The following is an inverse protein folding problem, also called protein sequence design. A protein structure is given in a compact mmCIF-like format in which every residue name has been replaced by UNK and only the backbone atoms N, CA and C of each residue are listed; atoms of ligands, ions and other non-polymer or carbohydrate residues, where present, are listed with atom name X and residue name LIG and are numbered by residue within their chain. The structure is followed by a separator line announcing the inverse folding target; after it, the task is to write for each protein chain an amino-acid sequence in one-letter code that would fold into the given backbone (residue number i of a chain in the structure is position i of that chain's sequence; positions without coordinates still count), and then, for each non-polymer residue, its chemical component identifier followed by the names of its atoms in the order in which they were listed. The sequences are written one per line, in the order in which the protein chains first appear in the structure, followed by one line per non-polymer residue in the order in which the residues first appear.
data_IF_914124722559
#
_entry.id   IF_914124722559
#
_cell.length_a   1.000
_cell.length_b   1.000
_cell.length_c   1.000
_cell.angle_alpha   90.00
_cell.angle_beta   90.00
_cell.angle_gamma   90.00
#
_symmetry.space_group_name_H-M   'P 1'
#
loop_
_entity.id
_entity.type
_entity.pdbx_description
1 polymer ?
#
# COMPACT_ATOMS: atom_id res chain seq x y z
N UNK A 1 12.33 19.83 8.69
CA UNK A 1 11.87 18.27 8.68
C UNK A 1 13.31 17.46 9.18
N UNK A 2 12.39 16.11 9.81
CA UNK A 2 12.64 15.34 10.87
C UNK A 2 12.63 14.16 10.33
N UNK A 3 11.58 13.59 9.58
CA UNK A 3 11.47 12.17 9.04
C UNK A 3 10.42 12.43 7.43
N UNK A 4 10.96 11.04 6.79
CA UNK A 4 10.12 11.18 5.67
C UNK A 4 9.14 9.80 5.31
N UNK A 5 8.30 9.80 5.45
CA UNK A 5 7.60 8.68 5.25
C UNK A 5 6.96 8.30 3.70
N UNK A 6 6.73 7.30 3.17
CA UNK A 6 6.58 6.92 2.31
C UNK A 6 4.81 5.80 1.83
N UNK A 7 4.55 6.31 1.04
CA UNK A 7 3.55 5.23 0.53
C UNK A 7 4.44 3.88 0.17
N UNK A 8 4.18 2.92 -0.39
CA UNK A 8 4.50 1.54 -0.95
C UNK A 8 4.28 1.59 -2.56
N UNK A 9 2.98 1.02 -2.61
CA UNK A 9 2.67 0.76 -3.94
C UNK A 9 2.88 1.72 -5.04
N UNK A 10 3.32 1.85 -6.20
CA UNK A 10 3.42 2.83 -7.28
C UNK A 10 4.72 3.91 -6.70
N UNK A 11 4.84 3.94 -6.02
CA UNK A 11 6.02 4.41 -5.08
C UNK A 11 7.14 3.85 -5.41
N UNK A 12 7.31 2.66 -4.82
CA UNK A 12 8.37 1.96 -4.65
C UNK A 12 8.87 1.16 -5.18
N UNK A 13 7.62 0.50 -6.20
CA UNK A 13 7.72 -0.51 -7.05
C UNK A 13 6.12 -0.52 -7.76
N UNK A 14 6.02 -0.86 -9.11
CA UNK A 14 5.28 -0.97 -9.78
C UNK A 14 3.94 -2.01 -9.16
N UNK A 15 2.42 -1.75 -8.72
CA UNK A 15 2.09 -2.86 -8.12
C UNK A 15 1.16 -3.52 -9.34
N UNK A 16 0.68 -3.11 -10.39
CA UNK A 16 -0.05 -3.78 -11.34
C UNK A 16 1.14 -4.86 -11.62
N UNK A 17 2.10 -5.14 -12.34
CA UNK A 17 2.31 -6.62 -12.06
C UNK A 17 2.40 -7.44 -11.75
N UNK A 18 2.47 -6.87 -10.36
CA UNK A 18 2.70 -7.18 -8.56
C UNK A 18 1.37 -8.28 -8.52
N UNK A 19 0.10 -7.81 -8.61
CA UNK A 19 -1.30 -8.24 -8.38
C UNK A 19 -1.61 -8.69 -9.66
N UNK A 20 -1.18 -9.05 -11.02
CA UNK A 20 -1.82 -9.55 -11.85
C UNK A 20 -0.98 -11.00 -12.10
N UNK A 21 0.34 -10.97 -11.31
CA UNK A 21 1.06 -12.63 -11.11
C UNK A 21 0.49 -13.30 -9.88
N UNK A 22 -0.11 -12.49 -8.85
CA UNK A 22 -0.41 -12.71 -8.03
C UNK A 22 -1.84 -13.73 -8.00
N UNK A 23 -2.90 -12.55 -8.80
CA UNK A 23 -4.13 -13.58 -9.08
C UNK A 23 -3.87 -14.67 -9.84
N UNK A 24 -2.87 -14.74 -10.94
CA UNK A 24 -2.50 -15.33 -11.93
C UNK A 24 -2.17 -16.83 -10.85
N UNK A 25 -1.77 -16.62 -9.68
CA UNK A 25 -1.26 -18.25 -8.77
C UNK A 25 -2.21 -18.20 -8.28
N UNK A 26 -3.04 -17.54 -7.43
CA UNK A 26 -4.33 -17.71 -7.14
C UNK A 26 -4.95 -18.38 -8.04
N UNK A 27 -5.48 -18.18 -9.01
CA UNK A 27 -6.48 -18.87 -9.66
C UNK A 27 -5.99 -20.05 -10.85
N UNK A 28 -4.27 -20.13 -10.39
CA UNK A 28 -3.94 -21.61 -10.38
C UNK A 28 -3.94 -22.43 -9.32
N UNK A 29 -4.05 -22.15 -8.07
CA UNK A 29 -4.20 -22.63 -7.45
C UNK A 29 -5.63 -23.27 -6.78
N UNK A 30 -7.17 -22.30 -7.12
CA UNK A 30 -7.91 -22.16 -7.30
C UNK A 30 -8.30 -23.45 -7.92
N UNK A 31 -7.95 -23.40 -9.36
CA UNK A 31 -8.20 -24.83 -10.19
C UNK A 31 -7.70 -25.94 -9.94
N UNK A 32 -6.91 -26.12 -9.15
CA UNK A 32 -6.29 -27.85 -8.62
C UNK A 32 -7.62 -28.04 -7.72
N UNK A 33 -7.13 -27.42 -6.71
CA UNK A 33 -7.80 -27.35 -5.53
C UNK A 33 -9.33 -27.51 -5.00
N UNK A 34 -9.83 -26.13 -6.07
CA UNK A 34 -11.56 -25.83 -6.08
C UNK A 34 -12.07 -25.63 -7.59
N UNK A 35 -12.08 -26.83 -8.12
CA UNK A 35 -11.97 -26.92 -9.16
C UNK A 35 -13.29 -25.78 -10.06
N UNK A 36 -14.58 -26.26 -9.18
CA UNK A 36 -15.94 -25.42 -9.08
C UNK A 36 -16.01 -24.29 -8.92
N UNK A 37 -15.23 -23.18 -7.87
CA UNK A 37 -15.06 -21.98 -7.45
C UNK A 37 -13.56 -21.65 -8.78
N UNK A 38 -14.75 -20.72 -9.31
CA UNK A 38 -13.81 -20.37 -10.70
C UNK A 38 -14.23 -18.09 -10.36
N UNK A 39 -13.15 -17.58 -10.34
CA UNK A 39 -13.32 -16.45 -9.48
C UNK A 39 -12.47 -15.37 -10.50
N UNK A 40 -12.89 -14.48 -11.39
CA UNK A 40 -12.01 -13.73 -11.91
C UNK A 40 -11.47 -12.87 -10.83
N UNK A 41 -10.56 -11.88 -11.17
CA UNK A 41 -10.40 -10.58 -11.01
C UNK A 41 -10.97 -9.53 -10.83
N UNK A 42 -12.34 -9.33 -11.58
CA UNK A 42 -13.39 -8.49 -11.62
C UNK A 42 -14.34 -8.59 -10.32
N UNK A 43 -14.62 -10.34 -10.22
CA UNK A 43 -15.71 -10.99 -9.65
C UNK A 43 -14.99 -10.75 -7.95
N UNK A 44 -13.83 -10.83 -7.49
CA UNK A 44 -13.41 -10.96 -6.70
C UNK A 44 -13.24 -9.42 -6.53
N UNK A 45 -13.07 -8.22 -7.06
CA UNK A 45 -12.79 -7.11 -6.91
C UNK A 45 -14.40 -6.40 -6.12
N UNK A 46 -15.13 -6.97 -7.18
CA UNK A 46 -16.56 -6.61 -6.36
C UNK A 46 -17.09 -7.05 -5.49
N UNK A 47 -17.10 -8.67 -4.71
CA UNK A 47 -16.90 -9.31 -3.79
C UNK A 47 -16.60 -8.60 -2.90
N UNK A 48 -15.58 -8.11 -2.84
CA UNK A 48 -14.45 -7.41 -1.56
C UNK A 48 -15.19 -5.57 -1.16
N UNK A 49 -15.68 -5.20 -2.89
CA UNK A 49 -16.07 -4.02 -2.61
C UNK A 49 -17.74 -3.89 -2.03
N UNK A 50 -18.38 -5.14 -2.32
CA UNK A 50 -19.81 -5.31 -1.40
C UNK A 50 -19.75 -5.55 0.20
N UNK A 51 -18.77 -6.59 0.80
CA UNK A 51 -17.96 -6.87 1.99
C UNK A 51 -17.41 -5.34 2.67
N UNK A 52 -17.11 -4.99 1.65
CA UNK A 52 -16.39 -3.61 2.76
C UNK A 52 -17.79 -2.37 3.19
N UNK A 53 -19.08 -2.26 2.11
CA UNK A 53 -20.12 -1.60 2.22
C UNK A 53 -20.89 -2.43 3.32
N UNK A 54 -21.25 -3.31 3.79
CA UNK A 54 -21.72 -4.05 4.59
C UNK A 54 -21.14 -4.37 5.93
N UNK A 55 -19.89 -4.02 6.07
CA UNK A 55 -18.83 -4.35 6.93
C UNK A 55 -17.69 -2.75 7.37
N UNK A 56 -18.42 -1.89 6.59
CA UNK A 56 -17.57 -0.60 6.98
C UNK A 56 -16.26 -0.86 8.07
N UNK A 57 -16.94 -1.14 9.14
CA UNK A 57 -15.61 -1.43 10.13
C UNK A 57 -14.68 -2.20 10.22
N UNK A 58 -14.43 -2.97 8.81
CA UNK A 58 -13.24 -3.48 8.21
C UNK A 58 -13.18 -3.33 6.93
N UNK A 59 -13.63 -1.90 6.50
CA UNK A 59 -13.32 -1.83 5.22
C UNK A 59 -11.72 -1.33 4.39
N UNK A 60 -11.03 -0.63 5.67
CA UNK A 60 -9.66 -0.71 5.65
C UNK A 60 -8.52 -2.15 5.78
N UNK A 61 -9.41 -2.87 6.12
CA UNK A 61 -8.46 -4.53 6.00
C UNK A 61 -8.60 -5.44 4.78
N UNK A 62 -7.76 -4.96 3.54
CA UNK A 62 -8.07 -5.38 2.09
C UNK A 62 -7.63 -6.91 2.21
N UNK A 63 -6.89 -7.31 3.36
CA UNK A 63 -6.70 -8.40 3.65
C UNK A 63 -7.96 -9.75 4.14
N UNK A 64 -8.37 -9.49 4.87
CA UNK A 64 -9.75 -9.35 5.30
C UNK A 64 -10.88 -9.59 4.37
N UNK A 65 -11.33 -8.75 3.91
CA UNK A 65 -12.18 -8.34 2.68
C UNK A 65 -11.79 -9.67 1.89
N UNK A 66 -10.79 -9.81 1.36
CA UNK A 66 -10.04 -11.08 0.50
C UNK A 66 -10.45 -12.01 1.09
N UNK A 67 -9.93 -12.35 2.00
CA UNK A 67 -10.17 -14.16 2.79
C UNK A 67 -11.80 -14.16 2.92
N UNK A 68 -12.68 -13.40 3.39
CA UNK A 68 -13.62 -13.10 3.97
C UNK A 68 -14.74 -13.38 2.36
N UNK A 69 -14.46 -12.68 1.10
CA UNK A 69 -14.96 -12.66 -0.20
C UNK A 69 -14.83 -14.54 -0.40
N UNK A 70 -13.20 -14.82 -0.39
CA UNK A 70 -12.81 -16.01 -0.70
C UNK A 70 -13.31 -17.58 -0.28
N UNK A 71 -13.79 -17.27 1.21
CA UNK A 71 -14.98 -17.80 2.25
C UNK A 71 -15.93 -18.14 1.62
N UNK A 72 -16.99 -16.72 1.44
CA UNK A 72 -18.04 -17.26 0.78
C UNK A 72 -18.28 -17.56 -0.58
N UNK A 73 -17.35 -17.74 -1.55
CA UNK A 73 -17.31 -18.13 -3.00
C UNK A 73 -17.03 -19.49 -2.39
N UNK A 74 -16.18 -19.82 -1.45
CA UNK A 74 -16.00 -21.60 -1.28
C UNK A 74 -17.51 -22.00 -0.59
N UNK A 75 -17.93 -21.57 0.06
CA UNK A 75 -19.43 -21.61 0.42
C UNK A 75 -20.24 -22.00 -0.47
N UNK A 76 -20.48 -21.25 -1.33
CA UNK A 76 -21.46 -20.99 -2.39
C UNK A 76 -21.20 -22.26 -3.22
N UNK A 77 -20.01 -23.17 -3.58
CA UNK A 77 -19.52 -23.71 -4.22
C UNK A 77 -19.02 -25.56 -3.60
N UNK A 78 -19.79 -25.50 -2.63
CA UNK A 78 -19.62 -26.53 -1.38
C UNK A 78 -18.22 -26.93 -0.91
N UNK A 79 -17.34 -26.05 -0.60
CA UNK A 79 -16.00 -26.60 -0.36
C UNK A 79 -16.14 -25.72 0.96
N UNK A 80 -15.05 -26.41 1.80
CA UNK A 80 -14.80 -25.77 3.22
C UNK A 80 -14.09 -24.42 3.49
N UNK A 81 -14.95 -23.35 4.02
CA UNK A 81 -14.23 -22.22 4.28
C UNK A 81 -12.59 -21.78 4.38
N UNK A 82 -12.27 -23.22 5.39
CA UNK A 82 -10.70 -23.08 5.70
C UNK A 82 -9.62 -23.01 4.35
N UNK A 83 -10.10 -23.27 3.44
CA UNK A 83 -9.36 -23.13 2.14
C UNK A 83 -9.38 -21.64 2.00
N UNK A 84 -10.45 -20.75 1.80
CA UNK A 84 -10.58 -19.49 1.70
C UNK A 84 -8.35 -19.05 2.37
N UNK A 85 -8.14 -18.93 3.22
CA UNK A 85 -7.16 -18.63 3.95
C UNK A 85 -5.82 -19.58 3.28
N UNK A 86 -5.86 -20.73 3.00
CA UNK A 86 -4.68 -20.96 2.53
C UNK A 86 -4.60 -21.08 0.41
N UNK A 87 -5.87 -20.40 0.07
CA UNK A 87 -5.57 -19.60 -0.83
C UNK A 87 -5.07 -18.06 -0.86
N UNK A 88 -5.44 -17.40 0.43
CA UNK A 88 -4.96 -15.67 0.26
C UNK A 88 -3.40 -15.93 0.85
N UNK A 89 -3.04 -17.29 1.44
CA UNK A 89 -1.36 -17.45 1.42
C UNK A 89 -0.73 -17.17 0.65
N UNK A 90 -1.40 -17.73 -0.82
CA UNK A 90 -0.87 -18.53 -2.52
C UNK A 90 -0.74 -16.85 -3.40
N UNK A 91 -1.37 -16.29 -2.45
CA UNK A 91 -1.86 -14.97 -3.38
C UNK A 91 -1.07 -13.92 -2.81
N UNK A 92 -0.86 -13.77 -1.57
CA UNK A 92 0.00 -13.09 -0.45
C UNK A 92 1.55 -13.14 -0.35
N UNK A 93 2.09 -14.81 -0.79
CA UNK A 93 3.26 -14.93 -1.12
C UNK A 93 3.51 -14.23 -2.77
N UNK A 94 3.23 -14.24 -3.83
CA UNK A 94 2.98 -13.59 -4.64
C UNK A 94 2.90 -12.15 -4.99
N UNK A 95 2.23 -11.34 -3.51
CA UNK A 95 1.84 -10.10 -3.97
C UNK A 95 3.29 -9.59 -2.76
N UNK A 96 4.14 -10.07 -2.23
CA UNK A 96 5.37 -9.47 -1.49
C UNK A 96 6.65 -9.90 -2.70
N UNK A 97 6.35 -10.47 -3.66
CA UNK A 97 7.25 -10.63 -4.88
C UNK A 97 7.09 -9.59 -5.62
N UNK A 98 7.67 -8.54 -5.26
CA UNK A 98 8.26 -7.54 -5.84
C UNK A 98 9.06 -6.86 -6.60
N UNK A 99 9.39 -5.87 -7.77
CA UNK A 99 10.72 -5.65 -8.57
C UNK A 99 10.43 -3.95 -7.62
N UNK A 100 11.39 -3.82 -6.66
CA UNK A 100 11.50 -2.55 -6.74
C UNK A 100 12.68 -1.51 -7.30
N UNK A 101 11.91 -0.47 -7.91
CA UNK A 101 12.88 0.55 -8.67
C UNK A 101 13.87 0.48 -8.23
N UNK A 102 14.99 0.90 -9.62
CA UNK A 102 16.24 0.81 -8.96
C UNK A 102 16.80 1.69 -8.13
N UNK A 103 16.09 3.05 -8.57
CA UNK A 103 16.29 4.13 -7.45
C UNK A 103 16.38 4.04 -6.01
N UNK A 104 14.77 3.19 -5.95
CA UNK A 104 14.69 3.49 -4.38
C UNK A 104 15.70 2.70 -3.40
N UNK A 105 16.39 1.69 -3.23
CA UNK A 105 17.42 1.32 -2.26
C UNK A 105 18.55 2.27 -2.08
N UNK A 106 19.52 2.48 -3.48
CA UNK A 106 20.31 3.63 -3.02
C UNK A 106 19.82 4.83 -2.44
N UNK A 107 18.78 5.31 -2.87
CA UNK A 107 18.54 6.68 -2.26
C UNK A 107 17.69 6.73 -0.96
N UNK A 108 17.13 5.56 -0.47
CA UNK A 108 16.71 5.45 0.76
C UNK A 108 18.04 5.05 1.81
N UNK A 109 18.82 4.80 1.41
CA UNK A 109 20.02 4.33 2.09
C UNK A 109 20.62 6.06 1.85
N UNK A 110 20.31 6.75 1.52
CA UNK A 110 21.14 7.92 1.45
C UNK A 110 20.37 9.00 2.63
N UNK A 111 18.59 9.03 2.24
CA UNK A 111 17.80 9.61 3.15
C UNK A 111 18.28 9.59 4.29
N UNK A 112 18.50 8.26 4.89
CA UNK A 112 18.02 7.64 6.24
C UNK A 112 19.55 7.88 7.06
N UNK A 113 20.90 8.52 6.55
CA UNK A 113 21.39 9.11 6.91
C UNK A 113 21.23 10.58 8.06
N UNK A 114 20.35 11.37 7.08
CA UNK A 114 19.77 12.02 8.28
C UNK A 114 18.18 12.63 8.63
N UNK A 115 17.54 11.60 7.99
CA UNK A 115 15.80 11.33 8.53
C UNK A 115 15.47 9.95 8.60
N UNK A 116 14.89 10.16 9.29
CA UNK A 116 13.99 9.03 10.15
C UNK A 116 12.93 8.36 9.36
N UNK A 117 12.90 7.22 8.47
CA UNK A 117 12.40 6.89 7.13
C UNK A 117 11.03 6.17 7.87
N UNK A 118 9.76 6.27 7.25
CA UNK A 118 8.84 5.30 7.83
C UNK A 118 7.84 5.06 6.45
N UNK A 119 6.81 3.84 6.85
CA UNK A 119 5.90 3.92 5.56
C UNK A 119 4.64 3.95 5.93
N UNK A 120 3.95 4.01 5.18
CA UNK A 120 1.79 4.17 5.39
C UNK A 120 1.54 3.74 4.04
N UNK A 121 1.30 2.65 4.07
CA UNK A 121 0.20 1.91 2.97
C UNK A 121 -1.07 1.62 3.34
N UNK A 122 -2.49 1.52 2.12
CA UNK A 122 -3.27 1.19 2.49
C UNK A 122 -3.48 -0.53 2.32
N UNK A 123 -2.26 -1.10 0.92
CA UNK A 123 -1.98 -2.02 0.96
C UNK A 123 -1.39 -3.33 2.03
N UNK A 124 -0.97 -4.28 1.60
CA UNK A 124 -1.14 -5.87 2.34
C UNK A 124 0.48 -6.05 2.49
N UNK A 125 1.21 -4.89 1.34
CA UNK A 125 2.61 -5.83 1.53
C UNK A 125 3.63 -5.69 2.97
N UNK A 126 3.83 -6.67 2.81
CA UNK A 126 4.73 -7.30 4.00
C UNK A 126 6.61 -6.72 3.99
N UNK A 127 6.92 -5.88 4.12
CA UNK A 127 8.37 -5.03 3.87
C UNK A 127 9.69 -5.82 4.42
N UNK A 128 9.19 -6.99 5.36
CA UNK A 128 10.08 -8.42 6.13
C UNK A 128 10.46 -9.46 4.79
N UNK A 129 9.30 -9.50 4.28
CA UNK A 129 8.79 -10.66 3.25
C UNK A 129 9.74 -9.79 2.02
N UNK A 130 9.59 -8.79 1.65
CA UNK A 130 10.38 -8.14 0.29
C UNK A 130 11.41 -7.66 0.76
N UNK A 131 12.21 -7.65 1.65
CA UNK A 131 14.05 -7.15 2.22
C UNK A 131 14.00 -6.10 2.26
N UNK A 132 12.84 -4.80 2.26
CA UNK A 132 12.85 -3.84 2.93
C UNK A 132 12.48 -3.28 4.18
N UNK A 133 12.26 -4.08 4.96
CA UNK A 133 12.32 -3.32 6.23
C UNK A 133 13.01 -2.87 7.22
N UNK A 134 14.45 -3.04 6.90
CA UNK A 134 15.78 -2.60 7.43
C UNK A 134 15.62 -1.30 7.26
N UNK A 135 15.19 -0.55 5.77
CA UNK A 135 15.22 0.48 5.47
C UNK A 135 14.55 1.83 6.37
N UNK A 136 13.24 1.49 6.99
CA UNK A 136 12.56 1.89 8.04
C UNK A 136 12.33 2.20 9.07
N UNK A 137 12.27 3.03 10.02
CA UNK A 137 12.41 3.15 11.65
C UNK A 137 10.85 2.55 12.11
N UNK A 138 9.47 2.79 11.15
CA UNK A 138 8.40 2.83 11.46
C UNK A 138 7.53 2.33 10.17
N UNK A 139 7.05 1.18 10.12
CA UNK A 139 6.26 0.61 9.05
C UNK A 139 4.45 0.18 9.68
N UNK A 140 3.82 0.86 8.67
CA UNK A 140 2.07 1.01 9.08
C UNK A 140 1.43 0.51 7.86
N UNK A 141 0.02 -0.17 8.57
CA UNK A 141 -0.93 0.07 7.15
C UNK A 141 -2.36 -0.16 7.51
N UNK A 142 -2.84 0.24 6.66
CA UNK A 142 -4.23 0.48 7.20
C UNK A 142 -4.69 -0.88 8.04
N UNK A 143 -4.18 -2.12 7.99
CA UNK A 143 -5.22 -3.18 8.81
C UNK A 143 -4.05 -2.85 10.61
N UNK A 144 -3.00 -2.66 10.10
CA UNK A 144 -2.30 -2.43 11.95
C UNK A 144 -2.99 -0.64 12.47
N UNK A 145 -3.54 -0.12 11.71
CA UNK A 145 -4.03 1.34 12.24
C UNK A 145 -5.31 0.73 12.96
N UNK A 146 -6.27 0.48 11.84
CA UNK A 146 -7.73 0.05 11.90
C UNK A 146 -8.24 1.47 10.97
N UNK A 147 -7.80 2.09 9.90
CA UNK A 147 -8.02 3.10 9.24
C UNK A 147 -7.48 2.90 7.96
N UNK A 148 -7.66 3.49 6.57
CA UNK A 148 -6.87 3.58 5.72
C UNK A 148 -7.16 5.05 5.18
N UNK A 149 -5.98 5.78 4.28
CA UNK A 149 -5.79 6.76 3.42
C UNK A 149 -6.95 7.14 2.62
N UNK A 150 -7.47 8.26 2.84
CA UNK A 150 -7.24 9.10 3.00
C UNK A 150 -7.36 9.78 4.99
N UNK A 151 -8.25 8.78 5.61
CA UNK A 151 -8.28 8.79 7.53
C UNK A 151 -7.37 10.06 7.79
N UNK A 152 -7.43 10.97 8.06
CA UNK A 152 -6.34 11.65 9.04
C UNK A 152 -5.61 11.10 9.93
N UNK A 153 -6.43 10.19 10.78
CA UNK A 153 -5.95 9.31 12.15
C UNK A 153 -4.60 8.36 11.17
N UNK A 154 -4.64 8.12 9.77
CA UNK A 154 -3.73 7.41 9.57
C UNK A 154 -2.41 8.07 9.88
N UNK A 155 -2.20 9.65 9.63
CA UNK A 155 -1.08 10.36 9.64
C UNK A 155 -1.08 10.66 10.82
N UNK A 156 -1.51 10.71 11.38
CA UNK A 156 -1.48 11.04 13.46
C UNK A 156 -1.03 9.43 13.48
N UNK A 157 -1.46 8.71 13.51
CA UNK A 157 -1.00 7.93 14.01
C UNK A 157 0.50 7.16 13.53
N UNK A 158 1.05 7.68 12.57
CA UNK A 158 2.25 7.87 11.81
C UNK A 158 3.07 8.79 12.69
N UNK A 159 2.60 9.72 12.82
CA UNK A 159 3.69 10.97 14.16
C UNK A 159 3.72 10.55 15.05
N UNK A 160 2.69 9.99 16.00
CA UNK A 160 2.55 9.41 16.66
C UNK A 160 3.78 8.16 17.13
N UNK A 161 3.58 7.22 16.56
CA UNK A 161 4.51 6.07 16.65
C UNK A 161 5.89 6.95 16.00
N UNK A 162 6.35 8.09 15.41
CA UNK A 162 7.31 8.40 14.63
C UNK A 162 8.35 9.75 16.16
N UNK A 163 7.11 9.70 17.04
CA UNK A 163 7.55 10.92 17.62
C UNK A 163 7.75 11.75 17.12
N UNK A 164 7.17 12.83 16.29
CA UNK A 164 7.19 13.84 15.82
C UNK A 164 6.00 14.41 15.71
N UNK A 165 5.79 15.62 15.52
CA UNK A 165 5.10 16.91 14.99
C UNK A 165 4.72 16.38 13.76
N UNK A 166 3.52 16.48 13.14
CA UNK A 166 3.51 16.70 11.87
C UNK A 166 4.04 17.50 10.34
N UNK A 167 4.05 18.60 10.97
CA UNK A 167 5.20 19.38 9.97
C UNK A 167 6.72 19.16 9.99
N UNK A 168 6.85 18.52 10.48
CA UNK A 168 8.17 18.08 11.07
C UNK A 168 8.68 16.62 9.99
N UNK A 169 7.10 16.22 9.22
CA UNK A 169 7.22 14.43 8.45
C UNK A 169 6.89 15.27 6.95
N UNK A 170 8.12 14.80 6.22
CA UNK A 170 7.19 14.92 4.37
C UNK A 170 6.95 13.58 4.12
N UNK A 171 5.73 13.17 3.51
CA UNK A 171 4.67 12.39 3.13
C UNK A 171 4.86 11.73 1.85
N UNK A 172 5.44 11.11 0.99
CA UNK A 172 5.72 11.09 -0.31
C UNK A 172 4.70 9.84 -0.94
N UNK A 173 3.83 9.99 -1.60
CA UNK A 173 3.19 9.29 -2.51
C UNK A 173 2.77 9.42 -3.58
N UNK A 174 2.47 8.37 -4.43
CA UNK A 174 1.75 8.54 -6.20
C UNK A 174 0.41 8.94 -6.12
N UNK A 175 -0.55 8.93 -5.35
CA UNK A 175 -2.09 9.13 -5.20
C UNK A 175 -1.99 10.17 -5.27
N UNK A 176 -2.61 11.71 -5.51
CA UNK A 176 -3.31 12.50 -5.27
C UNK A 176 -3.80 13.16 -4.46
N UNK A 177 -4.58 12.12 -4.32
CA UNK A 177 -6.25 12.29 -3.02
C UNK A 177 -5.63 11.76 -1.97
N UNK A 178 -5.35 10.12 -2.20
CA UNK A 178 -4.81 9.49 -0.86
C UNK A 178 -3.79 9.79 -0.26
N UNK A 179 -2.45 10.49 -0.77
CA UNK A 179 -0.84 10.65 0.13
C UNK A 179 -0.98 11.96 -0.46
N UNK A 180 -0.99 12.68 -1.11
CA UNK A 180 -0.83 13.85 -1.30
C UNK A 180 -1.91 15.25 0.17
N UNK A 181 -3.52 15.36 -0.76
CA UNK A 181 -4.38 16.19 -0.37
C UNK A 181 -4.44 15.95 1.15
N UNK A 182 -4.17 14.07 1.41
CA UNK A 182 -4.64 13.92 2.42
C UNK A 182 -3.62 14.21 3.77
N UNK A 183 -2.65 13.75 3.15
CA UNK A 183 -0.84 14.21 4.19
C UNK A 183 -1.39 15.58 4.11
N UNK A 184 -1.30 16.43 3.35
CA UNK A 184 -1.44 18.21 3.31
C UNK A 184 -2.57 18.40 4.36
N UNK A 185 -3.57 18.14 4.61
CA UNK A 185 -4.90 18.20 5.22
C UNK A 185 -4.48 17.89 6.92
N UNK A 186 -3.80 16.32 6.94
CA UNK A 186 -3.17 16.17 8.02
C UNK A 186 -2.00 17.24 8.91
N UNK A 187 -1.52 18.52 7.88
CA UNK A 187 -0.52 18.94 8.42
C UNK A 187 0.72 18.82 8.07
N UNK A 188 1.13 17.92 7.03
CA UNK A 188 2.70 17.36 6.58
C UNK A 188 2.78 18.21 5.61
N UNK A 189 3.93 17.77 4.96
CA UNK A 189 4.75 18.28 3.91
C UNK A 189 4.59 16.88 2.95
N UNK A 190 4.39 17.90 1.51
CA UNK A 190 3.42 17.08 0.55
C UNK A 190 4.73 16.71 -0.33
N UNK A 191 5.13 15.29 -0.97
CA UNK A 191 5.83 15.37 -2.04
C UNK A 191 4.89 14.18 -3.20
N UNK A 192 4.85 14.39 -4.45
CA UNK A 192 4.04 13.68 -5.36
C UNK A 192 5.17 12.72 -5.70
N UNK A 193 5.39 11.80 -6.29
CA UNK A 193 5.95 10.82 -6.88
C UNK A 193 5.27 10.57 -8.05
N UNK A 194 5.55 11.39 -8.88
CA UNK A 194 4.75 11.00 -10.29
C UNK A 194 5.82 9.96 -10.86
N UNK A 195 5.64 9.13 -11.04
CA UNK A 195 7.08 8.29 -11.74
C UNK A 195 6.14 8.13 -13.42
N UNK A 196 4.73 8.65 -13.71
CA UNK A 196 4.15 7.75 -14.75
C UNK A 196 4.26 9.21 -15.60
N UNK A 197 4.92 10.58 -15.24
CA UNK A 197 4.46 11.73 -15.54
C UNK A 197 3.31 12.34 -16.12
N UNK A 198 2.37 12.04 -15.20
CA UNK A 198 0.89 12.20 -15.12
C UNK A 198 0.49 13.57 -14.86
N UNK A 199 -0.31 14.38 -15.28
CA UNK A 199 -1.18 15.68 -15.19
C UNK A 199 -1.49 15.90 -13.74
N UNK A 200 -1.11 17.04 -12.92
CA UNK A 200 -1.80 16.82 -11.72
C UNK A 200 -3.51 17.73 -12.06
N UNK A 201 -4.17 16.76 -11.23
CA UNK A 201 -5.58 16.92 -11.03
C UNK A 201 -5.87 18.93 -10.63
N UNK A 202 -6.36 19.50 -11.50
CA UNK A 202 -6.61 20.57 -11.90
C UNK A 202 -7.36 21.25 -10.19
N UNK A 203 -8.61 20.61 -10.09
CA UNK A 203 -9.24 20.70 -8.78
C UNK A 203 -8.38 20.88 -7.35
N UNK A 204 -7.00 19.64 -7.34
CA UNK A 204 -6.65 19.72 -5.86
C UNK A 204 -5.77 21.04 -5.81
N UNK A 205 -4.67 21.42 -4.91
CA UNK A 205 -4.00 22.69 -4.92
C UNK A 205 -2.71 21.59 -4.77
N UNK A 206 -1.80 21.76 -5.53
CA UNK A 206 -0.05 21.51 -5.96
C UNK A 206 0.35 20.99 -5.08
N UNK A 207 1.41 19.71 -5.35
CA UNK A 207 2.54 19.13 -4.46
C UNK A 207 3.50 20.20 -3.62
N UNK A 208 4.09 20.04 -2.10
CA UNK A 208 5.03 20.86 -1.88
C UNK A 208 6.37 20.93 -3.26
N UNK A 209 6.58 19.45 -3.08
CA UNK A 209 7.25 19.37 -4.01
C UNK A 209 6.90 17.79 -5.10
N UNK A 210 7.16 18.01 -6.49
CA UNK A 210 6.84 16.56 -7.26
C UNK A 210 8.26 15.82 -7.90
N UNK A 211 8.38 15.43 -7.98
CA UNK A 211 9.84 14.25 -8.17
C UNK A 211 9.24 12.55 -8.95
N UNK A 212 10.03 12.52 -9.98
CA UNK A 212 10.08 11.61 -11.03
C UNK A 212 10.43 10.38 -10.12
N UNK A 213 11.08 10.07 -9.39
CA UNK A 213 12.13 9.12 -8.69
C UNK A 213 12.25 9.92 -7.64
N UNK A 214 12.54 8.43 -7.05
CA UNK A 214 13.61 8.68 -4.85
C UNK A 214 15.11 9.41 -5.77
N UNK A 215 15.54 9.21 -6.66
CA UNK A 215 16.84 9.84 -7.13
C UNK A 215 16.64 11.63 -6.91
N UNK A 216 15.48 11.84 -7.36
CA UNK A 216 15.23 13.00 -7.68
C UNK A 216 14.53 13.86 -5.82
N UNK A 217 14.26 12.81 -5.30
CA UNK A 217 13.71 13.14 -3.83
C UNK A 217 15.14 13.34 -3.20
N UNK A 218 15.84 12.29 -3.04
CA UNK A 218 17.36 12.32 -2.59
C UNK A 218 17.89 13.88 -2.71
N UNK A 219 18.03 13.95 -4.27
CA UNK A 219 18.63 15.48 -4.55
C UNK A 219 18.14 16.58 -3.84
N UNK A 220 16.85 16.32 -3.75
CA UNK A 220 15.81 17.67 -3.26
C UNK A 220 15.77 17.54 -1.57
N UNK A 221 16.38 16.74 -1.11
CA UNK A 221 16.31 16.94 0.45
C UNK A 221 17.98 16.85 0.89
N UNK A 222 19.01 17.13 -0.38
CA UNK A 222 19.86 17.39 -0.29
C UNK A 222 21.26 16.05 0.60
N UNK A 223 20.99 15.46 0.12
CA UNK A 223 21.21 14.01 0.58
C UNK A 223 21.99 12.82 -0.65
#
# INVERSE_FOLDING_TARGET
MRAIAFDLDNTLWDVEPVLERAEQRLAGWLQQHCPRMRLSRAEMRAAREQLALREPHRAHDVSYLRVAALAAHAREHGYEERLAAQAFEVFLAARNEVEIFADVAPSLARLRRRYALASLSNGNADLERIGLAHAFTVTLNARTIGAAKPERRCFERLAHELLLPLPSIAYVGDDPRLDVEAARAAGMRTVWMNRRGLAWPVELAPADLTVGDCAQLAAAFQV
#
